data_IF_740068566213
#
_entry.id   IF_740068566213
#
_cell.length_a   1.000
_cell.length_b   1.000
_cell.length_c   1.000
_cell.angle_alpha   90.00
_cell.angle_beta   90.00
_cell.angle_gamma   90.00
#
_symmetry.space_group_name_H-M   'P 1'
#
loop_
_entity.id
_entity.type
_entity.pdbx_description
1 polymer ?
#
# COMPACT_ATOMS: atom_id res chain seq x y z
N UNK A 1 -6.34 13.96 6.67
CA UNK A 1 -5.76 12.85 6.64
C UNK A 1 -7.04 11.90 6.83
N UNK A 2 -6.36 10.54 6.28
CA UNK A 2 -6.61 9.00 6.61
C UNK A 2 -6.15 7.99 7.18
N UNK A 3 -7.16 7.17 8.39
CA UNK A 3 -5.90 6.55 9.23
C UNK A 3 -7.06 5.39 8.66
N UNK A 4 -6.17 3.89 9.54
CA UNK A 4 -6.46 2.37 9.66
C UNK A 4 -7.17 2.75 10.30
N UNK A 5 -8.42 1.76 10.70
CA UNK A 5 -9.44 2.00 11.89
C UNK A 5 -9.74 0.45 12.09
N UNK A 6 -9.82 0.01 13.23
CA UNK A 6 -10.60 -1.07 13.95
C UNK A 6 -11.90 -1.21 14.49
N UNK A 7 -12.41 -2.08 13.84
CA UNK A 7 -13.85 -2.28 14.13
C UNK A 7 -14.30 -4.15 14.31
N UNK A 8 -14.93 -4.03 15.47
CA UNK A 8 -15.06 -5.67 15.55
C UNK A 8 -16.84 -5.79 15.88
N UNK A 9 -17.27 -6.97 15.01
CA UNK A 9 -18.64 -7.73 15.49
C UNK A 9 -18.36 -9.60 16.01
N UNK A 10 -19.14 -9.85 16.39
CA UNK A 10 -19.62 -10.68 17.28
C UNK A 10 -19.96 -11.88 16.31
N UNK A 11 -20.24 -11.63 15.15
CA UNK A 11 -20.65 -11.90 13.96
C UNK A 11 -20.27 -11.87 12.47
N UNK A 12 -19.74 -12.73 11.56
CA UNK A 12 -19.20 -11.95 10.26
C UNK A 12 -20.51 -11.29 9.42
N UNK A 13 -21.34 -11.48 9.67
CA UNK A 13 -22.57 -10.10 9.17
C UNK A 13 -22.67 -9.20 9.52
N UNK A 14 -21.83 -8.80 11.07
CA UNK A 14 -22.12 -7.64 11.54
C UNK A 14 -23.09 -7.84 12.86
N UNK A 15 -23.77 -6.11 13.69
CA UNK A 15 -23.04 -5.06 13.34
C UNK A 15 -21.66 -5.15 13.49
N UNK A 16 -20.78 -4.52 12.84
CA UNK A 16 -18.87 -3.85 13.27
C UNK A 16 -19.38 -2.96 13.93
N UNK A 17 -18.68 -2.12 15.15
CA UNK A 17 -18.79 -1.54 16.01
C UNK A 17 -16.95 -1.06 16.03
N UNK A 18 -17.06 0.32 15.62
CA UNK A 18 -16.08 0.78 15.76
C UNK A 18 -15.41 0.47 16.86
N UNK A 19 -13.93 0.20 17.09
CA UNK A 19 -12.99 -0.47 18.17
C UNK A 19 -12.05 0.79 18.43
N UNK A 20 -11.17 1.00 17.71
CA UNK A 20 -10.14 2.17 18.05
C UNK A 20 -9.11 2.84 16.37
N UNK A 21 -8.35 3.58 16.41
CA UNK A 21 -7.61 3.86 15.22
C UNK A 21 -6.18 3.33 15.33
N UNK A 22 -6.10 1.77 14.36
CA UNK A 22 -5.09 0.88 14.60
C UNK A 22 -3.66 1.57 14.26
N UNK A 23 -4.06 2.43 12.84
CA UNK A 23 -2.60 3.23 12.37
C UNK A 23 -2.88 4.89 12.25
N UNK A 24 -2.66 5.68 13.78
CA UNK A 24 -3.07 7.43 13.98
C UNK A 24 -2.34 7.93 13.06
N UNK A 25 -2.31 9.09 12.19
CA UNK A 25 -1.82 10.58 11.62
C UNK A 25 -0.70 10.72 12.72
N UNK A 26 0.29 10.46 12.47
CA UNK A 26 1.50 10.82 13.70
C UNK A 26 2.33 11.73 13.01
N UNK A 27 1.94 13.09 12.07
CA UNK A 27 2.82 14.08 11.33
C UNK A 27 3.46 14.09 10.35
N UNK A 28 3.57 15.02 10.05
CA UNK A 28 4.58 15.37 8.57
C UNK A 28 5.84 14.80 8.53
N UNK A 29 6.53 15.24 9.18
CA UNK A 29 8.17 14.25 9.70
C UNK A 29 8.17 12.90 9.11
N UNK A 30 7.12 12.20 9.59
CA UNK A 30 7.16 11.03 8.87
C UNK A 30 6.24 10.58 7.69
N UNK A 31 6.84 9.67 6.94
CA UNK A 31 7.04 9.53 5.03
C UNK A 31 5.30 8.77 5.30
N UNK A 32 4.86 8.25 6.05
CA UNK A 32 3.43 7.98 6.33
C UNK A 32 2.54 8.60 7.09
N UNK A 33 2.77 10.10 7.81
CA UNK A 33 2.42 10.59 8.69
C UNK A 33 1.30 11.29 8.90
N UNK A 34 0.97 11.56 7.52
CA UNK A 34 -0.39 12.02 7.17
C UNK A 34 -1.56 11.58 6.78
N UNK A 35 -1.20 10.10 6.13
CA UNK A 35 -2.39 8.91 5.59
C UNK A 35 -1.77 7.61 5.39
N UNK A 36 -3.03 6.83 5.88
CA UNK A 36 -2.64 5.65 6.33
C UNK A 36 -3.96 4.85 5.37
N UNK A 37 -3.44 4.25 4.16
CA UNK A 37 -4.21 3.13 3.63
C UNK A 37 -4.31 1.76 3.25
N UNK A 38 -5.21 1.02 2.75
CA UNK A 38 -5.21 -0.34 1.91
C UNK A 38 -4.10 -1.42 3.03
N UNK A 39 -5.04 -1.97 4.04
CA UNK A 39 -4.31 -2.92 5.23
C UNK A 39 -4.47 -3.74 4.54
N UNK A 40 -3.41 -4.56 4.86
CA UNK A 40 -3.58 -6.38 4.62
C UNK A 40 -2.99 -6.91 6.06
N UNK A 41 -3.48 -7.28 6.65
CA UNK A 41 -3.54 -7.92 8.15
C UNK A 41 -3.20 -9.98 8.16
N UNK A 42 -1.97 -9.89 8.65
CA UNK A 42 -1.78 -11.35 8.46
C UNK A 42 -0.96 -12.21 9.55
N UNK A 43 -1.63 -13.07 10.24
CA UNK A 43 -0.85 -13.84 11.59
C UNK A 43 0.80 -14.82 11.23
N UNK A 44 2.16 -14.42 11.17
CA UNK A 44 3.41 -15.00 11.27
C UNK A 44 4.18 -15.45 12.65
N UNK A 45 4.44 -16.57 13.17
CA UNK A 45 5.15 -16.88 13.72
C UNK A 45 4.65 -16.18 15.08
N UNK A 46 3.47 -16.08 15.50
CA UNK A 46 2.96 -15.65 16.71
C UNK A 46 2.37 -13.97 16.67
N UNK A 47 3.08 -13.54 15.74
CA UNK A 47 3.47 -12.00 15.88
C UNK A 47 1.88 -11.96 14.67
N UNK A 48 1.83 -10.14 14.45
CA UNK A 48 0.42 -9.87 13.71
C UNK A 48 1.59 -8.81 12.84
N UNK A 49 1.29 -8.86 11.31
CA UNK A 49 1.47 -7.72 10.33
C UNK A 49 0.64 -6.87 10.12
N UNK A 50 1.24 -5.99 9.52
CA UNK A 50 0.52 -5.32 9.06
C UNK A 50 1.01 -4.39 7.77
N UNK A 51 0.28 -4.75 6.51
CA UNK A 51 0.85 -3.96 5.10
C UNK A 51 -0.08 -3.53 5.02
N UNK A 52 0.82 -1.50 4.82
CA UNK A 52 -0.52 -1.00 4.14
C UNK A 52 0.35 0.39 3.38
N UNK A 53 -0.59 1.04 2.82
CA UNK A 53 -0.51 2.55 2.21
C UNK A 53 0.07 3.18 3.00
N UNK A 54 1.03 4.14 3.06
CA UNK A 54 1.04 5.46 3.59
C UNK A 54 1.52 6.52 2.59
N UNK A 55 1.84 7.37 3.44
CA UNK A 55 1.86 9.09 2.59
C UNK A 55 2.05 10.43 3.33
N UNK A 56 2.38 11.16 3.35
CA UNK A 56 2.56 12.78 3.59
C UNK A 56 2.92 13.65 2.71
N UNK A 57 2.58 14.56 3.16
CA UNK A 57 3.11 16.45 2.99
C UNK A 57 3.31 17.40 3.83
N UNK A 58 4.29 18.65 3.80
CA UNK A 58 4.54 19.16 4.49
C UNK A 58 3.79 20.17 4.77
N UNK A 59 2.31 20.13 4.21
CA UNK A 59 1.54 21.54 4.16
C UNK A 59 0.68 21.47 5.51
N UNK A 60 0.10 22.13 5.85
CA UNK A 60 -0.83 22.38 6.93
C UNK A 60 -2.18 21.77 6.53
N UNK A 61 -2.87 21.24 7.57
CA UNK A 61 -3.99 20.18 7.47
C UNK A 61 -4.86 21.61 6.52
N UNK A 62 -5.63 21.04 4.95
CA UNK A 62 -6.48 21.68 4.81
C UNK A 62 -7.73 21.64 5.27
N UNK A 63 -8.61 22.41 5.01
CA UNK A 63 -10.32 22.49 4.86
C UNK A 63 -10.93 21.60 3.89
N UNK A 64 -11.97 20.77 4.24
CA UNK A 64 -12.43 19.56 3.47
C UNK A 64 -12.71 20.37 2.23
N UNK A 65 -13.18 21.95 2.10
CA UNK A 65 -13.42 22.11 0.80
C UNK A 65 -12.52 22.44 -0.04
N UNK A 66 -11.16 22.37 0.08
CA UNK A 66 -9.91 22.69 0.11
C UNK A 66 -9.31 21.37 -0.79
N UNK A 67 -9.97 20.30 -0.36
CA UNK A 67 -9.66 18.96 -0.79
C UNK A 67 -10.02 18.41 -2.32
N UNK A 68 -9.71 18.96 -2.97
CA UNK A 68 -9.97 19.27 -4.60
C UNK A 68 -8.55 18.05 -4.98
N UNK A 69 -9.36 16.76 -6.13
CA UNK A 69 -8.24 16.08 -6.85
C UNK A 69 -7.31 16.94 -7.48
N UNK A 70 -7.26 17.91 -7.47
CA UNK A 70 -6.00 18.63 -8.26
C UNK A 70 -5.29 19.60 -7.12
N UNK A 71 -5.99 19.81 -5.51
CA UNK A 71 -5.08 20.19 -4.77
C UNK A 71 -3.72 19.89 -4.10
N UNK A 72 -2.84 21.43 -3.91
CA UNK A 72 -1.26 20.67 -3.60
C UNK A 72 -1.49 19.51 -2.79
N UNK A 73 -2.14 19.45 -1.90
CA UNK A 73 -2.64 18.34 -0.82
C UNK A 73 -2.44 16.69 -1.80
N UNK A 74 -3.79 16.72 -1.98
CA UNK A 74 -4.33 15.64 -3.30
C UNK A 74 -2.94 14.79 -4.11
N UNK A 75 -2.04 16.08 -4.91
CA UNK A 75 -0.83 15.88 -5.54
C UNK A 75 0.10 15.23 -5.15
N UNK A 76 0.35 16.42 -3.59
CA UNK A 76 1.78 15.80 -3.54
C UNK A 76 1.57 14.41 -2.50
N UNK A 77 0.23 14.69 -1.84
CA UNK A 77 0.29 13.03 -0.93
C UNK A 77 0.15 11.81 -1.91
N UNK A 78 -0.46 11.83 -3.21
CA UNK A 78 -0.26 11.20 -4.19
C UNK A 78 1.34 10.61 -4.38
N UNK A 79 2.08 11.65 -4.60
CA UNK A 79 3.18 11.65 -5.22
C UNK A 79 3.98 10.63 -3.86
N UNK A 80 3.88 10.85 -3.20
CA UNK A 80 4.61 10.43 -1.47
C UNK A 80 3.83 9.36 -1.36
N UNK A 81 3.06 8.27 -1.66
CA UNK A 81 2.53 6.75 -1.55
C UNK A 81 3.71 5.67 -1.02
N UNK A 82 3.76 5.49 -0.23
CA UNK A 82 5.14 4.05 -0.56
C UNK A 82 4.44 3.35 0.63
N UNK A 83 4.91 1.87 0.48
CA UNK A 83 4.66 0.99 1.31
C UNK A 83 5.05 0.62 2.44
N UNK A 84 4.41 0.15 3.71
CA UNK A 84 4.99 0.36 4.51
C UNK A 84 4.49 -1.10 5.55
N UNK A 85 5.18 -1.50 6.70
CA UNK A 85 5.04 -2.58 7.08
C UNK A 85 4.49 -1.83 9.05
N UNK A 86 3.61 -2.40 9.98
CA UNK A 86 4.01 -2.35 11.23
C UNK A 86 3.45 -3.70 11.95
N UNK A 87 3.88 -4.40 13.51
CA UNK A 87 3.94 -5.21 13.41
C UNK A 87 3.47 -5.21 15.44
N UNK A 88 2.76 -6.48 15.96
CA UNK A 88 2.08 -6.11 16.92
C UNK A 88 2.35 -7.17 17.46
N UNK A 89 2.38 -7.84 18.74
CA UNK A 89 1.95 -9.17 19.41
C UNK A 89 0.26 -9.62 19.91
N UNK A 90 -0.26 -8.62 19.00
CA UNK A 90 -2.13 -8.96 19.21
C UNK A 90 -2.72 -8.23 17.78
N UNK A 91 -3.82 -9.14 17.76
CA UNK A 91 -4.39 -8.12 16.38
C UNK A 91 -4.74 -6.96 16.74
N UNK A 92 -5.17 -6.39 18.42
CA UNK A 92 -5.71 -4.97 18.74
C UNK A 92 -4.95 -4.26 19.03
N UNK A 93 -3.06 -4.45 18.51
CA UNK A 93 -2.01 -3.51 18.86
C UNK A 93 -1.31 -3.60 20.02
N UNK A 94 -0.49 -2.67 20.52
CA UNK A 94 0.05 -1.73 19.97
C UNK A 94 1.08 -2.05 18.99
N UNK A 95 0.34 -1.43 17.43
CA UNK A 95 0.82 -1.20 16.29
C UNK A 95 2.46 -0.48 16.47
N UNK A 96 3.77 -1.06 16.28
CA UNK A 96 4.87 -0.81 15.85
C UNK A 96 5.35 -0.67 14.90
N UNK A 97 5.34 0.46 14.12
CA UNK A 97 5.30 0.92 12.86
C UNK A 97 6.82 0.97 12.56
N UNK A 98 7.45 0.43 11.29
CA UNK A 98 8.62 0.94 10.91
C UNK A 98 8.88 2.30 10.00
N UNK A 99 10.07 2.81 10.68
CA UNK A 99 10.07 4.73 10.62
C UNK A 99 11.05 4.60 8.93
N UNK A 100 10.90 3.52 8.20
CA UNK A 100 10.89 3.76 6.77
C UNK A 100 10.33 2.88 5.78
N UNK A 101 9.41 3.14 4.45
CA UNK A 101 8.76 1.99 3.72
C UNK A 101 9.45 0.94 3.50
N UNK A 102 9.03 -0.12 3.41
CA UNK A 102 9.59 -1.69 2.84
C UNK A 102 9.73 -1.41 1.36
N UNK A 103 8.67 -0.73 0.85
CA UNK A 103 8.77 -0.36 -0.74
C UNK A 103 9.26 0.71 -1.32
N UNK A 104 9.95 1.52 -1.51
CA UNK A 104 10.38 2.87 -1.82
C UNK A 104 10.28 3.03 -3.79
N UNK A 105 10.01 4.22 -4.28
CA UNK A 105 9.89 4.62 -5.17
C UNK A 105 11.29 4.28 -6.02
N UNK A 106 11.75 3.89 -7.16
CA UNK A 106 12.80 4.09 -8.27
C UNK A 106 12.84 4.66 -9.80
N UNK A 107 13.82 5.53 -9.46
CA UNK A 107 13.79 6.81 -10.42
C UNK A 107 14.01 5.87 -12.15
N UNK A 108 13.33 6.20 -13.34
CA UNK A 108 13.62 5.46 -14.29
C UNK A 108 12.97 4.34 -14.40
N UNK A 109 11.80 3.36 -13.64
CA UNK A 109 11.02 2.43 -13.23
C UNK A 109 9.46 2.81 -13.55
N UNK A 110 8.53 1.72 -13.64
CA UNK A 110 7.32 2.19 -13.74
C UNK A 110 6.36 2.39 -12.60
N UNK A 111 7.42 2.53 -11.29
CA UNK A 111 7.04 2.72 -9.66
C UNK A 111 8.04 4.29 -9.30
N UNK A 112 8.43 5.00 -10.20
CA UNK A 112 9.09 6.02 -9.84
C UNK A 112 8.50 6.95 -9.46
N UNK A 113 6.98 7.24 -9.27
CA UNK A 113 6.37 8.39 -9.21
C UNK A 113 5.58 7.95 -7.88
N UNK A 114 4.85 6.51 -7.53
CA UNK A 114 4.46 5.79 -6.31
C UNK A 114 4.46 4.30 -6.40
N UNK A 115 4.08 3.65 -5.24
CA UNK A 115 3.83 2.44 -4.51
C UNK A 115 2.74 1.97 -3.79
N UNK A 116 1.99 1.59 -3.87
CA UNK A 116 0.43 1.35 -3.00
C UNK A 116 -0.32 -0.20 -3.40
N UNK A 117 -1.14 -0.04 -2.55
CA UNK A 117 -2.16 -1.44 -2.85
C UNK A 117 -1.14 -2.66 -2.55
N UNK A 118 -0.56 -2.49 -1.44
CA UNK A 118 0.25 -3.90 -1.60
C UNK A 118 -0.81 -5.32 -1.30
N UNK A 119 -0.09 -6.51 -2.12
CA UNK A 119 -1.14 -7.70 -1.57
C UNK A 119 0.00 -8.67 -1.51
N UNK A 120 0.14 -9.11 -0.21
CA UNK A 120 1.93 -10.10 0.71
C UNK A 120 1.05 -11.33 0.55
N UNK A 121 1.73 -12.33 -0.56
CA UNK A 121 1.93 -13.90 0.25
C UNK A 121 2.82 -13.89 1.27
N UNK A 122 2.47 -14.41 2.37
CA UNK A 122 3.91 -15.20 3.21
C UNK A 122 3.91 -16.41 2.74
N UNK A 123 5.26 -17.07 2.20
CA UNK A 123 5.33 -18.50 2.60
C UNK A 123 5.80 -19.34 3.69
N UNK A 124 5.65 -20.20 3.90
CA UNK A 124 5.97 -21.34 5.03
C UNK A 124 7.40 -21.46 5.89
N UNK A 125 8.30 -20.61 4.45
CA UNK A 125 10.03 -20.39 5.07
C UNK A 125 10.14 -18.88 5.58
N UNK A 126 8.74 -17.99 5.33
CA UNK A 126 8.90 -16.14 5.80
C UNK A 126 8.62 -15.79 4.61
N UNK A 127 9.41 -16.62 3.53
CA UNK A 127 9.91 -15.11 2.28
C UNK A 127 8.59 -14.80 2.03
N UNK A 128 8.68 -13.65 1.85
CA UNK A 128 6.70 -12.61 0.98
C UNK A 128 7.32 -12.88 -0.36
N UNK A 129 6.37 -12.52 -1.54
CA UNK A 129 6.05 -12.13 -2.55
C UNK A 129 4.75 -11.54 -2.04
N UNK A 130 5.00 -9.92 -3.13
CA UNK A 130 4.27 -8.83 -2.87
C UNK A 130 4.24 -8.18 -3.97
N UNK A 131 2.34 -8.31 -4.46
CA UNK A 131 2.20 -7.77 -6.13
C UNK A 131 1.83 -5.55 -5.57
N UNK A 132 1.90 -5.43 -5.90
CA UNK A 132 2.10 -3.91 -5.60
C UNK A 132 1.66 -3.09 -6.69
N UNK A 133 0.31 -1.82 -6.85
CA UNK A 133 0.74 -0.59 -7.42
C UNK A 133 1.27 0.25 -8.21
N UNK A 134 2.17 0.45 -8.97
CA UNK A 134 2.72 1.60 -9.27
C UNK A 134 2.64 2.67 -10.61
N UNK A 135 3.15 3.91 -10.21
CA UNK A 135 3.01 4.55 -11.21
C UNK A 135 4.49 5.23 -11.52
N UNK A 136 5.12 6.11 -12.70
CA UNK A 136 6.30 6.17 -13.25
C UNK A 136 5.55 7.73 -13.52
N UNK A 137 6.93 8.79 -13.06
CA UNK A 137 6.98 10.05 -13.69
C UNK A 137 7.21 9.71 -14.97
N UNK A 138 6.02 11.04 -15.67
CA UNK A 138 6.20 11.28 -17.02
C UNK A 138 7.15 12.49 -17.40
N UNK A 139 7.51 12.44 -18.96
CA UNK A 139 7.92 14.12 -19.09
C UNK A 139 7.59 14.95 -18.81
N UNK A 140 6.71 14.91 -19.08
CA UNK A 140 5.55 16.58 -18.73
C UNK A 140 5.26 16.72 -16.75
N UNK A 141 5.92 16.17 -15.98
CA UNK A 141 5.49 16.30 -14.25
C UNK A 141 3.98 15.50 -14.18
N UNK A 142 3.77 14.66 -14.83
CA UNK A 142 2.64 13.75 -14.57
C UNK A 142 2.91 12.62 -14.62
N UNK A 143 1.80 11.46 -14.34
CA UNK A 143 2.35 10.21 -13.59
C UNK A 143 1.42 9.15 -15.26
N UNK A 144 2.39 8.01 -14.99
CA UNK A 144 1.98 6.85 -16.01
C UNK A 144 0.08 6.11 -15.38
N UNK A 145 -0.05 5.80 -16.71
CA UNK A 145 -1.37 4.76 -16.00
C UNK A 145 -0.51 3.91 -14.74
N UNK A 146 -1.67 3.23 -13.76
CA UNK A 146 -1.42 2.12 -12.96
C UNK A 146 -0.98 1.03 -13.57
N UNK A 147 -0.33 0.56 -13.04
CA UNK A 147 0.19 -0.61 -13.29
C UNK A 147 1.00 -1.53 -12.40
N UNK A 148 0.40 -3.20 -12.25
CA UNK A 148 1.45 -4.04 -11.00
C UNK A 148 2.71 -4.77 -11.31
N UNK A 149 2.89 -4.62 -10.62
CA UNK A 149 4.69 -4.90 -10.18
C UNK A 149 4.50 -6.15 -9.19
N UNK A 150 5.86 -7.09 -9.40
CA UNK A 150 6.04 -7.58 -7.84
C UNK A 150 7.13 -7.52 -7.21
N UNK A 151 7.20 -7.79 -6.22
CA UNK A 151 8.24 -7.69 -4.96
C UNK A 151 8.57 -8.83 -4.49
N UNK A 152 9.49 -9.52 -3.98
CA UNK A 152 10.16 -10.63 -3.17
C UNK A 152 11.25 -10.23 -1.71
N UNK A 153 10.73 -10.42 -0.86
CA UNK A 153 11.51 -10.29 0.14
C UNK A 153 12.13 -11.74 1.00
N UNK A 154 13.20 -11.93 1.45
CA UNK A 154 13.33 -13.19 2.29
C UNK A 154 13.12 -13.16 3.46
N UNK A 155 12.45 -12.40 4.10
CA UNK A 155 11.67 -12.01 5.18
C UNK A 155 10.61 -11.35 5.41
N UNK A 156 9.52 -11.20 6.00
CA UNK A 156 8.26 -10.18 6.07
C UNK A 156 8.83 -8.60 6.17
N UNK A 157 9.57 -8.08 7.33
CA UNK A 157 10.56 -7.01 7.32
C UNK A 157 11.80 -6.62 6.09
N UNK A 158 11.62 -7.31 5.15
CA UNK A 158 12.54 -7.05 4.33
C UNK A 158 14.01 -8.11 4.07
N UNK A 159 14.85 -7.53 3.59
CA UNK A 159 14.46 -6.15 2.02
C UNK A 159 13.61 -6.69 1.06
N UNK A 160 13.01 -6.18 0.77
CA UNK A 160 11.94 -5.79 -0.88
C UNK A 160 13.13 -5.40 -2.15
N UNK A 161 12.84 -6.56 -2.95
CA UNK A 161 12.96 -6.40 -4.03
C UNK A 161 12.46 -6.76 -5.31
N UNK A 162 12.07 -5.35 -6.08
CA UNK A 162 10.89 -5.42 -7.03
C UNK A 162 12.09 -6.18 -8.19
N UNK A 163 11.18 -7.68 -8.59
CA UNK A 163 11.13 -8.72 -9.60
C UNK A 163 11.03 -8.02 -11.05
N UNK A 164 10.81 -9.40 -11.86
CA UNK A 164 10.40 -9.21 -13.32
C UNK A 164 11.74 -8.05 -14.14
N UNK A 165 12.89 -7.58 -14.01
CA UNK A 165 13.57 -6.55 -14.43
C UNK A 165 13.22 -5.16 -14.48
N UNK A 166 12.55 -5.03 -12.67
CA UNK A 166 11.67 -4.06 -12.55
C UNK A 166 10.53 -3.43 -13.40
N UNK A 167 10.15 -4.54 -14.43
CA UNK A 167 8.82 -4.09 -15.34
C UNK A 167 7.90 -4.76 -14.79
N UNK A 168 6.31 -3.81 -15.13
CA UNK A 168 5.68 -4.46 -14.44
C UNK A 168 5.15 -6.11 -15.06
N UNK A 169 4.47 -6.65 -14.07
CA UNK A 169 3.95 -8.35 -14.53
C UNK A 169 2.26 -8.00 -14.91
N UNK A 170 2.08 -6.95 -15.01
CA UNK A 170 0.75 -6.51 -15.59
C UNK A 170 0.30 -4.96 -15.67
N UNK A 171 -0.40 -4.48 -16.81
CA UNK A 171 -0.71 -2.88 -17.28
C UNK A 171 -1.28 -3.24 -18.21
N UNK A 172 -3.07 -2.49 -18.43
CA UNK A 172 -3.57 -2.80 -19.42
C UNK A 172 -3.44 -1.17 -19.97
N UNK A 173 -3.22 -1.82 -21.48
CA UNK A 173 -3.59 -1.55 -22.85
C UNK A 173 -4.14 0.01 -22.81
N UNK A 174 -3.25 1.25 -23.47
CA UNK A 174 -3.94 2.24 -23.86
C UNK A 174 -4.23 3.16 -22.77
N UNK A 175 -5.66 3.86 -22.56
CA UNK A 175 -5.68 4.37 -21.24
C UNK A 175 -6.35 3.70 -19.86
N UNK A 176 -6.38 2.66 -19.81
CA UNK A 176 -6.78 1.58 -18.81
C UNK A 176 -5.90 1.70 -18.00
N UNK A 177 -6.34 1.38 -16.65
CA UNK A 177 -5.83 1.07 -15.32
C UNK A 177 -6.12 0.07 -14.76
N UNK A 178 -4.73 -0.48 -13.96
CA UNK A 178 -4.61 -1.54 -12.51
C UNK A 178 -4.23 -1.41 -11.24
N UNK A 179 -5.28 -1.78 -10.52
CA UNK A 179 -5.07 -1.31 -9.34
C UNK A 179 -5.87 -2.42 -8.18
N UNK A 180 -5.61 -2.34 -6.79
CA UNK A 180 -6.30 -3.22 -5.85
C UNK A 180 -6.03 -4.49 -6.10
N UNK A 181 -5.17 -5.05 -6.18
CA UNK A 181 -4.16 -6.22 -6.32
C UNK A 181 -4.62 -7.11 -5.12
N UNK A 182 -5.49 -8.17 -5.69
CA UNK A 182 -5.13 -9.49 -3.83
C UNK A 182 -4.59 -10.81 -5.29
N UNK A 183 -3.71 -11.10 -4.09
CA UNK A 183 -2.76 -12.30 -4.50
C UNK A 183 -3.03 -13.86 -4.03
N UNK A 184 -2.70 -14.84 -4.08
CA UNK A 184 -2.89 -15.57 -3.29
C UNK A 184 -2.26 -16.89 -3.84
N UNK A 185 -1.75 -17.96 -3.24
CA UNK A 185 -0.74 -18.92 -4.06
C UNK A 185 -1.88 -20.45 -3.79
N UNK A 186 -2.16 -21.38 -4.33
CA UNK A 186 -2.80 -22.87 -4.25
C UNK A 186 -1.21 -23.53 -4.83
N UNK A 187 -2.04 -24.96 -5.06
CA UNK A 187 -1.29 -26.07 -5.59
C UNK A 187 -1.34 -26.33 -7.34
N UNK A 188 -1.87 -25.08 -7.78
CA UNK A 188 -2.12 -24.51 -9.17
C UNK A 188 -0.93 -23.56 -9.31
N UNK A 189 -0.82 -22.69 -8.45
CA UNK A 189 0.33 -21.91 -8.63
C UNK A 189 0.07 -20.43 -8.42
N UNK A 190 0.30 -18.85 -8.48
CA UNK A 190 -0.16 -17.90 -8.72
C UNK A 190 -1.15 -17.03 -9.06
N UNK A 191 -2.44 -16.60 -8.16
CA UNK A 191 -3.31 -16.46 -8.72
C UNK A 191 -3.64 -14.18 -7.83
N UNK A 192 -3.44 -13.64 -8.87
CA UNK A 192 -4.17 -12.55 -8.91
C UNK A 192 -5.36 -11.68 -9.23
N UNK A 193 -5.95 -11.62 -7.98
CA UNK A 193 -7.74 -10.33 -8.52
C UNK A 193 -7.50 -8.96 -8.54
N UNK A 194 -7.16 -8.20 -9.68
CA UNK A 194 -7.45 -6.97 -9.47
C UNK A 194 -8.59 -6.16 -10.23
N UNK A 195 -8.76 -4.82 -9.85
CA UNK A 195 -9.68 -3.77 -10.62
C UNK A 195 -9.02 -3.71 -11.93
N UNK A 196 -9.73 -3.86 -12.94
CA UNK A 196 -9.58 -2.88 -13.88
C UNK A 196 -10.43 -1.64 -15.11
N UNK A 197 -9.97 -0.72 -15.04
CA UNK A 197 -10.98 0.42 -15.61
C UNK A 197 -10.31 0.79 -16.87
N UNK A 198 -10.69 1.76 -17.32
CA UNK A 198 -10.83 2.42 -18.28
C UNK A 198 -11.05 4.00 -17.58
N UNK A 199 -10.05 5.14 -17.65
CA UNK A 199 -10.31 6.44 -17.72
C UNK A 199 -11.57 6.73 -18.80
N UNK A 200 -12.55 6.92 -18.60
CA UNK A 200 -13.59 7.90 -19.68
C UNK A 200 -13.57 9.13 -19.16
#
# INVERSE_FOLDING_TARGET
ASEIVHAISPTPEGPYKFSDVALPARGAQYWDGRSTHNPRIFKYNHKYYLIYMGSTHPFEEPSYEELTLDSKWCIVGRANKRVGLAVADSPYGPWKRLDEPILKTEPNTFYSYLTSNPSPVVRKDGSVLMIFKGRAHTENGRYSNMALGIASAPSIEGPYTVQNDKKPIFQVEGQGEAEDPFLWEDERGFHIISLVGTLN
#
